data_IF_703934266575
#
_entry.id   IF_703934266575
#
_cell.length_a   1.000
_cell.length_b   1.000
_cell.length_c   1.000
_cell.angle_alpha   90.00
_cell.angle_beta   90.00
_cell.angle_gamma   90.00
#
_symmetry.space_group_name_H-M   'P 1'
#
loop_
_entity.id
_entity.type
_entity.pdbx_description
1 polymer ?
#
# COMPACT_ATOMS: atom_id res chain seq x y z
N UNK A 1 18.43 -21.70 36.56
CA UNK A 1 19.34 -20.06 36.77
C UNK A 1 19.47 -20.03 34.73
N UNK A 2 18.24 -19.01 34.64
CA UNK A 2 18.31 -18.77 33.20
C UNK A 2 19.50 -17.77 32.98
N UNK A 3 20.61 -17.81 31.99
CA UNK A 3 21.92 -16.98 31.69
C UNK A 3 21.06 -15.94 31.18
N UNK A 4 21.54 -15.01 31.29
CA UNK A 4 21.19 -13.42 30.77
C UNK A 4 21.25 -13.47 29.59
N UNK A 5 20.07 -13.29 28.72
CA UNK A 5 19.99 -13.65 27.34
C UNK A 5 20.70 -12.70 26.42
N UNK A 6 21.79 -12.98 25.83
CA UNK A 6 22.84 -11.81 25.40
C UNK A 6 22.11 -10.66 24.12
N UNK A 7 21.58 -9.62 24.09
CA UNK A 7 21.19 -9.18 23.62
C UNK A 7 22.19 -8.83 22.18
N UNK A 8 23.76 -9.03 21.89
CA UNK A 8 24.02 -9.00 21.08
C UNK A 8 23.88 -10.24 20.49
N UNK A 9 23.36 -11.56 20.67
CA UNK A 9 22.86 -12.81 19.66
C UNK A 9 21.84 -12.39 19.10
N UNK A 10 21.04 -11.64 19.48
CA UNK A 10 19.32 -11.33 19.00
C UNK A 10 19.50 -10.57 17.88
N UNK A 11 20.25 -9.47 18.12
CA UNK A 11 20.93 -8.29 17.09
C UNK A 11 21.37 -8.85 16.17
N UNK A 12 22.79 -9.96 16.28
CA UNK A 12 23.53 -10.87 15.20
C UNK A 12 22.67 -11.55 14.25
N UNK A 13 21.57 -11.91 14.60
CA UNK A 13 21.06 -12.90 14.14
C UNK A 13 19.59 -11.99 12.93
N UNK A 14 19.32 -11.48 13.81
CA UNK A 14 18.28 -10.58 13.21
C UNK A 14 19.13 -9.96 11.75
N UNK A 15 20.25 -9.01 12.21
CA UNK A 15 21.34 -8.34 11.29
C UNK A 15 21.88 -9.48 10.28
N UNK A 16 21.79 -10.85 10.36
CA UNK A 16 22.32 -11.46 9.36
C UNK A 16 20.80 -11.37 8.46
N UNK A 17 20.12 -11.82 9.06
CA UNK A 17 18.55 -11.87 8.17
C UNK A 17 18.12 -10.62 7.16
N UNK A 18 18.27 -9.66 8.18
CA UNK A 18 18.18 -8.56 7.48
C UNK A 18 19.26 -7.94 6.16
N UNK A 19 20.64 -8.66 7.00
CA UNK A 19 21.58 -8.38 5.46
C UNK A 19 21.14 -9.14 4.31
N UNK A 20 21.52 -10.18 4.11
CA UNK A 20 20.75 -11.11 3.25
C UNK A 20 19.30 -10.81 3.16
N UNK A 21 18.19 -10.38 3.34
CA UNK A 21 16.90 -10.04 3.03
C UNK A 21 17.46 -8.67 1.66
N UNK A 22 18.44 -7.61 2.32
CA UNK A 22 18.92 -6.76 1.27
C UNK A 22 19.93 -7.08 0.10
N UNK A 23 20.32 -7.85 0.49
CA UNK A 23 21.51 -8.41 -0.78
C UNK A 23 20.83 -9.22 -1.84
N UNK A 24 19.46 -9.92 -1.73
CA UNK A 24 19.08 -10.76 -2.59
C UNK A 24 17.92 -10.03 -2.99
N UNK A 25 17.20 -9.02 -2.04
CA UNK A 25 16.33 -7.90 -2.44
C UNK A 25 14.71 -8.25 -1.95
N UNK A 26 14.84 -9.47 -1.17
CA UNK A 26 13.50 -10.03 -0.52
C UNK A 26 12.71 -9.35 -0.39
N UNK A 27 11.29 -10.34 -0.12
CA UNK A 27 10.46 -9.45 0.90
C UNK A 27 10.03 -10.57 1.38
N UNK A 28 10.18 -10.40 3.34
CA UNK A 28 10.33 -10.92 4.25
C UNK A 28 8.45 -10.68 4.95
N UNK A 29 7.94 -12.13 5.54
CA UNK A 29 6.64 -11.90 6.22
C UNK A 29 7.20 -12.35 7.60
N UNK A 30 6.96 -11.21 8.28
CA UNK A 30 7.29 -11.15 9.67
C UNK A 30 6.44 -11.68 10.76
N UNK A 31 6.05 -12.27 11.30
CA UNK A 31 4.85 -12.89 12.33
C UNK A 31 5.93 -12.39 13.66
N UNK A 32 4.61 -12.25 14.95
CA UNK A 32 5.23 -12.05 16.27
C UNK A 32 4.45 -13.18 16.87
N UNK A 33 5.46 -14.29 17.23
CA UNK A 33 4.91 -15.42 17.74
C UNK A 33 5.04 -15.89 19.41
N UNK A 34 4.37 -16.63 19.84
CA UNK A 34 4.04 -16.82 21.17
C UNK A 34 5.66 -17.16 21.84
N UNK A 35 5.88 -17.09 22.85
CA UNK A 35 6.94 -17.67 23.51
C UNK A 35 7.46 -19.32 23.54
N UNK A 36 6.37 -20.16 23.32
CA UNK A 36 6.59 -21.72 22.94
C UNK A 36 7.08 -22.41 22.04
N UNK A 37 7.07 -21.31 21.00
CA UNK A 37 7.64 -21.93 19.54
C UNK A 37 9.02 -21.68 19.15
N UNK A 38 9.43 -20.77 20.69
CA UNK A 38 11.15 -20.78 20.76
C UNK A 38 11.35 -19.15 20.23
N UNK A 39 12.93 -18.65 20.10
CA UNK A 39 13.01 -17.56 19.95
C UNK A 39 13.11 -16.58 18.72
N UNK A 40 13.18 -17.38 17.59
CA UNK A 40 13.10 -17.32 16.36
C UNK A 40 13.21 -18.52 15.56
N UNK A 41 12.38 -18.21 14.55
CA UNK A 41 12.12 -19.21 13.47
C UNK A 41 12.40 -18.77 11.81
N UNK A 42 12.49 -19.70 11.35
CA UNK A 42 13.32 -19.60 9.65
C UNK A 42 12.07 -19.92 8.70
N UNK A 43 11.66 -20.08 8.12
CA UNK A 43 11.29 -21.01 6.56
C UNK A 43 11.24 -20.04 5.61
N UNK A 44 11.96 -20.39 4.75
CA UNK A 44 11.68 -19.09 3.71
C UNK A 44 11.62 -18.31 3.69
N UNK A 45 10.85 -17.57 3.36
CA UNK A 45 10.72 -15.64 3.83
C UNK A 45 10.19 -15.35 4.61
N UNK A 46 9.49 -16.51 5.11
CA UNK A 46 8.61 -16.49 6.54
C UNK A 46 9.22 -16.63 8.35
N UNK A 47 9.43 -15.31 8.68
CA UNK A 47 10.60 -15.33 10.08
C UNK A 47 9.33 -15.10 11.24
N UNK A 48 9.49 -15.92 11.80
CA UNK A 48 8.71 -15.94 12.88
C UNK A 48 9.50 -15.70 14.16
N UNK A 49 9.04 -14.57 14.66
CA UNK A 49 9.98 -14.48 16.24
C UNK A 49 9.28 -13.30 17.74
N UNK A 50 9.73 -13.85 18.57
CA UNK A 50 8.92 -13.66 20.16
C UNK A 50 9.13 -12.25 20.58
N UNK A 51 8.59 -11.50 20.54
CA UNK A 51 8.20 -10.14 20.88
C UNK A 51 9.68 -9.67 22.30
N UNK A 52 9.93 -10.93 22.66
CA UNK A 52 10.95 -11.10 23.87
C UNK A 52 12.43 -10.98 22.80
N UNK A 53 12.63 -11.63 22.11
CA UNK A 53 13.85 -11.47 21.18
C UNK A 53 13.59 -10.12 20.70
N UNK A 54 12.84 -10.24 20.13
CA UNK A 54 12.64 -8.60 19.17
C UNK A 54 13.08 -7.72 20.47
N UNK A 55 12.88 -7.41 21.18
CA UNK A 55 13.60 -6.42 22.54
C UNK A 55 14.78 -6.69 22.69
N UNK A 56 15.07 -7.12 22.57
CA UNK A 56 16.75 -7.86 22.84
C UNK A 56 17.22 -7.06 21.60
N UNK A 57 17.60 -7.62 20.44
CA UNK A 57 17.96 -7.05 18.89
C UNK A 57 17.29 -5.43 19.44
N UNK A 58 16.39 -5.26 19.33
CA UNK A 58 16.14 -3.78 19.64
C UNK A 58 17.11 -2.89 20.45
N UNK A 59 17.31 -3.23 21.97
CA UNK A 59 18.04 -2.56 23.07
C UNK A 59 19.57 -2.25 22.34
N UNK A 60 20.17 -3.21 21.79
CA UNK A 60 21.33 -3.58 21.00
C UNK A 60 21.68 -2.53 20.04
N UNK A 61 20.14 -2.81 18.59
CA UNK A 61 20.07 -2.16 17.62
C UNK A 61 20.39 -0.33 17.83
N UNK A 62 19.55 0.17 18.90
CA UNK A 62 19.47 1.68 19.73
C UNK A 62 20.96 1.64 19.83
N UNK A 63 21.72 1.07 20.69
CA UNK A 63 22.94 1.80 20.83
C UNK A 63 24.23 1.79 19.96
N UNK A 64 23.90 0.56 18.90
CA UNK A 64 24.50 0.75 17.61
C UNK A 64 24.28 2.02 16.62
N UNK A 65 22.93 2.04 16.86
CA UNK A 65 22.42 3.40 15.95
C UNK A 65 22.74 4.80 16.65
N UNK A 66 22.50 5.00 17.50
CA UNK A 66 23.28 6.31 18.08
C UNK A 66 25.02 6.14 18.20
N UNK A 67 25.42 5.29 19.05
CA UNK A 67 26.62 5.30 18.67
C UNK A 67 27.25 5.41 17.02
N UNK A 68 26.87 5.25 16.55
CA UNK A 68 27.74 5.17 15.30
C UNK A 68 27.19 6.25 14.57
N UNK A 69 25.74 7.10 15.09
CA UNK A 69 25.22 8.07 14.67
C UNK A 69 25.91 9.56 15.14
N UNK A 70 26.55 9.55 16.31
CA UNK A 70 27.17 10.63 17.08
C UNK A 70 28.56 10.43 16.50
N UNK A 71 28.87 10.35 15.26
CA UNK A 71 30.07 10.64 14.57
C UNK A 71 29.51 11.38 13.35
N UNK A 72 30.80 12.17 12.93
CA UNK A 72 30.20 12.99 12.18
C UNK A 72 29.83 12.35 10.83
N UNK A 73 29.26 12.19 9.80
CA UNK A 73 29.24 12.02 8.57
C UNK A 73 30.15 12.61 7.79
N UNK A 74 30.77 12.59 7.36
CA UNK A 74 31.79 12.89 6.77
C UNK A 74 31.87 12.03 5.69
N UNK A 75 31.06 12.81 4.89
CA UNK A 75 31.10 12.81 2.75
C UNK A 75 32.26 13.54 3.00
N UNK A 76 33.72 12.84 2.23
CA UNK A 76 34.79 14.13 2.43
C UNK A 76 34.49 14.55 1.32
N UNK A 77 35.10 15.98 1.09
CA UNK A 77 35.08 16.88 -0.21
C UNK A 77 36.34 16.18 -1.05
N UNK A 78 36.10 16.08 -2.75
CA UNK A 78 37.09 15.27 -3.36
C UNK A 78 38.67 15.96 -3.42
N UNK A 79 39.55 16.90 -2.67
CA UNK A 79 40.42 17.91 -2.64
C UNK A 79 41.20 17.12 -1.48
N UNK A 80 41.68 15.75 -0.98
CA UNK A 80 42.78 15.90 -0.55
C UNK A 80 43.36 14.46 -0.89
N UNK A 81 44.82 14.17 -0.84
CA UNK A 81 45.77 13.42 -1.27
C UNK A 81 45.96 12.68 -0.06
N UNK A 82 44.71 11.34 -0.02
CA UNK A 82 45.00 10.66 0.85
C UNK A 82 45.94 9.33 0.40
N UNK A 83 46.93 8.67 1.02
CA UNK A 83 47.20 7.55 0.97
C UNK A 83 46.69 6.10 0.38
N UNK A 84 46.78 5.74 -0.40
CA UNK A 84 45.91 4.63 -0.94
C UNK A 84 45.61 3.23 -0.39
N UNK A 85 46.49 2.83 0.72
CA UNK A 85 46.14 2.00 1.74
C UNK A 85 45.28 2.50 2.55
N UNK A 86 45.60 3.54 3.33
CA UNK A 86 44.65 4.32 4.36
C UNK A 86 43.42 4.39 3.93
N UNK A 87 43.47 5.03 2.69
CA UNK A 87 42.11 4.99 1.52
C UNK A 87 41.04 3.59 1.88
N UNK A 88 41.90 2.16 1.05
CA UNK A 88 41.06 0.70 1.24
C UNK A 88 40.36 0.95 2.65
N UNK A 89 41.28 1.15 3.83
CA UNK A 89 40.74 0.34 5.36
C UNK A 89 40.12 1.07 6.19
N UNK A 90 39.44 2.64 5.40
CA UNK A 90 39.08 3.75 5.53
C UNK A 90 37.40 3.42 4.91
N UNK A 91 37.82 3.12 3.45
CA UNK A 91 35.94 2.48 2.76
C UNK A 91 35.92 1.26 3.27
N UNK A 92 36.83 0.26 3.40
CA UNK A 92 35.49 -0.82 4.60
C UNK A 92 35.35 -0.46 5.41
N UNK A 93 35.89 0.06 6.46
CA UNK A 93 35.39 0.85 7.70
C UNK A 93 33.79 1.29 7.64
N UNK A 94 33.68 2.35 6.89
CA UNK A 94 32.64 2.84 6.45
C UNK A 94 31.94 2.28 6.06
N UNK A 95 32.20 1.30 5.17
CA UNK A 95 31.09 0.12 4.68
C UNK A 95 30.42 -0.83 5.65
N UNK A 96 31.55 -0.72 6.32
CA UNK A 96 30.83 -2.29 7.89
C UNK A 96 29.91 -1.34 8.63
N UNK A 97 30.37 0.22 8.99
CA UNK A 97 29.56 1.52 9.79
C UNK A 97 28.13 1.93 9.11
N UNK A 98 27.91 1.97 7.61
CA UNK A 98 27.01 1.75 7.09
C UNK A 98 25.74 0.94 6.90
N UNK A 99 26.57 -0.45 6.81
CA UNK A 99 26.21 -2.13 7.03
C UNK A 99 25.20 -2.18 8.49
N UNK A 100 26.25 -1.39 9.26
CA UNK A 100 25.70 -1.40 11.00
C UNK A 100 24.62 -0.45 11.13
N UNK A 101 24.10 0.69 10.69
CA UNK A 101 23.24 1.44 10.62
C UNK A 101 21.81 0.97 9.80
N UNK A 102 22.46 0.23 8.80
CA UNK A 102 21.20 -0.14 8.01
C UNK A 102 20.49 -1.22 8.63
N UNK A 103 21.72 -2.11 8.76
CA UNK A 103 20.86 -3.17 10.14
C UNK A 103 20.10 -2.67 10.96
N UNK A 104 20.74 -1.94 12.14
CA UNK A 104 20.33 -1.40 13.20
C UNK A 104 18.62 -0.40 12.99
N UNK A 105 18.36 0.12 11.92
CA UNK A 105 17.72 1.12 11.69
C UNK A 105 16.20 0.01 10.78
N UNK A 106 16.79 -0.72 10.42
CA UNK A 106 16.17 -1.70 10.31
C UNK A 106 15.29 -2.52 11.69
N UNK A 107 16.18 -2.76 11.93
CA UNK A 107 15.26 -3.60 13.58
C UNK A 107 14.73 -2.60 14.51
N UNK A 108 15.37 -1.63 14.38
CA UNK A 108 14.38 -0.51 15.01
C UNK A 108 12.68 -0.15 14.58
N UNK A 109 12.85 0.36 13.51
CA UNK A 109 11.52 -0.06 12.46
C UNK A 109 11.01 -1.37 12.74
N UNK A 110 11.52 -2.10 12.63
CA UNK A 110 10.27 -3.74 12.45
C UNK A 110 9.88 -3.51 14.35
N UNK A 111 10.49 -3.29 15.46
CA UNK A 111 9.94 -2.95 16.71
C UNK A 111 9.02 -1.72 16.85
N UNK A 112 9.36 -0.86 16.15
CA UNK A 112 8.74 0.47 16.39
C UNK A 112 8.85 1.39 14.98
N UNK A 113 7.49 1.05 14.57
CA UNK A 113 7.79 1.63 12.96
C UNK A 113 7.33 3.28 13.01
N UNK A 114 6.74 3.89 14.03
CA UNK A 114 6.74 4.89 14.58
C UNK A 114 8.11 6.18 14.30
N UNK A 115 9.08 5.43 14.68
CA UNK A 115 10.46 5.99 15.14
C UNK A 115 11.09 6.52 13.82
N UNK A 116 10.90 7.96 13.88
CA UNK A 116 11.14 8.66 12.92
C UNK A 116 12.30 9.31 12.57
N UNK A 117 13.12 9.14 13.64
CA UNK A 117 15.02 8.93 13.64
C UNK A 117 15.32 8.36 12.94
N UNK A 118 14.75 7.22 12.98
CA UNK A 118 15.31 6.25 12.30
C UNK A 118 15.30 5.76 10.67
N UNK A 119 13.57 6.50 10.44
CA UNK A 119 12.76 6.86 8.92
C UNK A 119 13.26 8.07 8.28
N UNK A 120 13.82 9.22 9.36
CA UNK A 120 14.47 10.43 8.61
C UNK A 120 15.91 9.88 8.26
N UNK A 121 16.69 9.21 8.89
CA UNK A 121 17.90 8.82 8.20
C UNK A 121 17.98 7.75 7.35
N UNK A 122 16.96 7.00 7.46
CA UNK A 122 17.19 6.07 5.93
C UNK A 122 16.82 6.98 4.86
N UNK A 123 15.75 8.36 4.87
CA UNK A 123 15.61 9.14 3.88
C UNK A 123 16.85 9.96 3.22
N UNK A 124 17.58 10.67 4.64
CA UNK A 124 18.65 11.34 3.90
C UNK A 124 19.47 10.54 3.86
N UNK A 125 19.98 9.15 3.93
CA UNK A 125 21.19 8.55 3.25
C UNK A 125 20.38 8.35 1.68
N UNK A 126 18.98 7.93 1.87
CA UNK A 126 18.83 8.04 0.23
C UNK A 126 19.23 9.25 -0.55
N UNK A 127 18.45 10.51 -0.01
CA UNK A 127 18.82 11.51 -0.62
C UNK A 127 20.16 11.76 -0.94
N UNK A 128 21.23 11.54 -0.47
CA UNK A 128 22.33 11.94 0.02
C UNK A 128 23.03 11.01 -1.65
N UNK A 129 22.51 9.90 -1.87
CA UNK A 129 23.16 9.29 -2.40
C UNK A 129 22.56 9.48 -4.21
N UNK A 130 21.18 9.61 -3.92
CA UNK A 130 20.45 10.77 -5.18
C UNK A 130 21.63 11.91 -5.73
N UNK A 131 21.45 12.90 -4.47
CA UNK A 131 22.39 13.85 -4.44
C UNK A 131 23.78 14.07 -5.45
N UNK A 132 24.40 13.18 -4.95
CA UNK A 132 26.02 12.22 -5.28
C UNK A 132 26.21 12.23 -6.76
N UNK A 133 24.94 11.63 -7.62
CA UNK A 133 24.70 11.02 -8.61
C UNK A 133 24.19 12.57 -9.91
N UNK A 134 23.78 13.46 -9.39
CA UNK A 134 23.42 14.39 -10.04
C UNK A 134 24.82 15.79 -10.86
N UNK A 135 25.75 15.28 -10.40
CA UNK A 135 26.48 16.10 -10.91
C UNK A 135 26.80 15.60 -12.33
N UNK A 136 27.53 16.73 -12.90
CA UNK A 136 27.44 16.86 -14.94
C UNK A 136 28.68 15.79 -15.11
N UNK A 137 28.13 14.52 -15.35
CA UNK A 137 28.66 12.73 -15.99
C UNK A 137 28.48 12.09 -15.14
N UNK A 138 27.64 11.97 -14.51
CA UNK A 138 26.59 10.51 -13.97
C UNK A 138 26.94 9.07 -14.69
N UNK A 139 27.71 8.30 -14.56
CA UNK A 139 28.11 6.81 -15.04
C UNK A 139 26.76 6.02 -14.76
N UNK A 140 26.28 5.22 -16.05
CA UNK A 140 25.06 4.63 -15.86
C UNK A 140 25.16 3.61 -14.37
N UNK A 141 26.33 3.13 -14.56
CA UNK A 141 26.60 2.13 -13.07
C UNK A 141 25.95 3.21 -11.81
N UNK A 142 26.03 4.46 -11.31
CA UNK A 142 25.50 5.01 -10.19
C UNK A 142 23.99 5.25 -10.34
N UNK A 143 23.53 5.44 -11.90
CA UNK A 143 22.23 5.26 -11.53
C UNK A 143 21.26 4.07 -11.43
N UNK A 144 22.04 3.17 -11.62
CA UNK A 144 21.56 1.67 -11.53
C UNK A 144 21.65 1.27 -10.33
N UNK A 145 22.94 1.67 -9.59
CA UNK A 145 22.94 1.60 -7.98
C UNK A 145 21.80 2.66 -7.31
N UNK A 146 21.52 2.98 -7.87
CA UNK A 146 20.19 4.30 -6.78
C UNK A 146 19.18 3.54 -7.19
N UNK A 147 18.66 3.27 -8.25
CA UNK A 147 17.78 1.96 -8.37
C UNK A 147 17.72 1.06 -7.45
N UNK A 148 18.73 0.23 -7.53
CA UNK A 148 18.87 -0.97 -6.44
C UNK A 148 18.46 -0.69 -5.17
N UNK A 149 19.31 0.47 -4.63
CA UNK A 149 19.25 0.85 -3.22
C UNK A 149 17.51 1.58 -3.14
N UNK A 150 16.80 2.02 -3.87
CA UNK A 150 15.59 2.29 -3.78
C UNK A 150 14.34 1.42 -3.70
N UNK A 151 14.75 0.29 -4.46
CA UNK A 151 14.40 -0.82 -4.88
C UNK A 151 14.18 -1.83 -3.52
N UNK A 152 15.38 -2.01 -2.91
CA UNK A 152 15.72 -2.44 -1.71
C UNK A 152 15.06 -2.02 -0.33
N UNK A 153 14.92 -0.88 -0.82
CA UNK A 153 14.24 0.50 0.40
C UNK A 153 12.86 0.26 0.13
N UNK A 154 11.99 -0.21 -1.11
CA UNK A 154 10.54 -0.29 -1.10
C UNK A 154 10.62 -2.08 -0.51
N UNK A 155 11.49 -3.22 -0.65
CA UNK A 155 11.58 -4.35 -1.03
C UNK A 155 11.02 -4.55 0.96
N UNK A 156 11.58 -3.54 1.41
CA UNK A 156 11.93 -3.64 3.06
C UNK A 156 10.32 -2.72 3.94
N UNK A 157 10.22 -1.53 2.95
CA UNK A 157 9.08 -1.02 3.40
C UNK A 157 7.39 -2.55 3.10
N UNK A 158 7.63 -2.96 1.84
CA UNK A 158 6.60 -4.20 1.69
C UNK A 158 6.98 -5.25 3.08
N UNK A 159 7.69 -5.44 3.17
CA UNK A 159 8.34 -6.87 4.23
C UNK A 159 7.32 -5.84 5.38
N UNK A 160 7.60 -4.78 5.63
CA UNK A 160 6.42 -4.39 7.15
C UNK A 160 5.23 -4.34 7.20
N UNK A 161 4.41 -3.72 5.49
CA UNK A 161 3.47 -3.52 5.37
C UNK A 161 2.35 -4.21 5.25
N UNK A 162 3.29 -5.26 4.62
CA UNK A 162 2.29 -6.94 4.33
C UNK A 162 2.42 -7.86 5.24
N UNK A 163 3.28 -8.09 6.35
CA UNK A 163 3.35 -9.00 7.43
C UNK A 163 2.07 -8.60 8.01
N UNK A 164 2.03 -9.43 9.07
CA UNK A 164 0.85 -9.62 10.35
C UNK A 164 1.66 -8.93 11.01
N UNK A 165 1.81 -7.49 11.16
CA UNK A 165 2.45 -6.61 12.08
C UNK A 165 1.61 -5.77 11.83
N UNK A 166 0.47 -5.57 13.12
CA UNK A 166 -0.90 -4.78 13.34
C UNK A 166 -0.70 -3.18 13.38
N UNK A 167 0.51 -2.81 13.64
CA UNK A 167 1.02 -1.70 14.01
C UNK A 167 1.43 -1.61 12.51
N UNK A 168 2.66 -2.07 11.60
CA UNK A 168 3.43 -1.45 10.43
C UNK A 168 2.54 -1.24 9.37
N UNK A 169 1.30 -2.64 9.08
CA UNK A 169 0.36 -2.25 8.29
C UNK A 169 -0.44 -1.08 8.20
N UNK A 170 -0.47 -0.43 9.17
CA UNK A 170 -1.52 0.86 9.52
C UNK A 170 -0.49 2.17 9.76
N UNK A 171 0.67 1.72 9.61
CA UNK A 171 1.51 2.93 9.68
C UNK A 171 1.63 4.43 8.92
N UNK A 172 0.98 5.28 9.55
CA UNK A 172 0.92 6.48 8.43
C UNK A 172 3.04 6.97 8.23
N UNK A 173 3.49 6.71 8.86
CA UNK A 173 5.02 6.74 8.88
C UNK A 173 5.22 5.99 7.31
N UNK A 174 5.18 4.86 7.93
CA UNK A 174 5.68 3.70 6.64
C UNK A 174 5.47 4.09 5.15
N UNK A 175 3.91 4.52 5.35
CA UNK A 175 3.14 4.67 4.02
C UNK A 175 3.58 5.90 3.76
N UNK A 176 3.92 7.22 4.22
CA UNK A 176 4.63 8.28 3.88
C UNK A 176 6.31 7.80 3.12
N UNK A 177 6.83 7.36 3.91
CA UNK A 177 8.19 6.84 3.60
C UNK A 177 7.92 5.86 1.95
N UNK A 178 7.12 5.58 2.09
CA UNK A 178 7.07 4.86 0.59
C UNK A 178 6.83 5.58 -0.23
N UNK A 179 6.12 6.21 -0.05
CA UNK A 179 5.51 7.31 -0.88
C UNK A 179 6.77 8.23 -1.53
N UNK A 180 7.58 8.44 -0.61
CA UNK A 180 8.36 9.57 -0.82
C UNK A 180 9.32 8.47 -1.69
N UNK A 181 9.74 7.32 -1.57
CA UNK A 181 10.60 6.46 -2.08
C UNK A 181 10.17 6.25 -3.71
N UNK A 182 9.38 6.29 -3.95
CA UNK A 182 8.65 6.05 -5.25
C UNK A 182 8.75 7.57 -6.27
N UNK A 183 8.32 8.58 -5.40
CA UNK A 183 8.63 10.00 -5.76
C UNK A 183 9.80 9.90 -6.32
N UNK A 184 11.02 9.52 -5.66
CA UNK A 184 12.53 9.69 -5.79
C UNK A 184 12.65 8.56 -7.33
N UNK A 185 12.02 7.33 -7.47
CA UNK A 185 12.33 6.42 -7.86
C UNK A 185 11.81 7.00 -9.70
N UNK A 186 10.40 7.79 -9.58
CA UNK A 186 9.29 7.94 -10.79
C UNK A 186 11.04 9.05 -11.16
N UNK A 187 11.02 10.28 -10.33
CA UNK A 187 11.94 11.55 -10.77
C UNK A 187 13.46 10.77 -11.06
N UNK A 188 14.05 10.35 -11.22
CA UNK A 188 15.73 9.28 -11.43
C UNK A 188 14.97 8.88 -13.00
N UNK A 189 13.76 8.22 -13.07
CA UNK A 189 13.30 7.61 -14.33
C UNK A 189 13.24 8.62 -15.74
N UNK A 190 12.51 9.49 -15.33
CA UNK A 190 12.08 10.81 -15.73
C UNK A 190 13.14 11.53 -16.55
N UNK A 191 14.77 11.33 -16.33
CA UNK A 191 15.59 12.70 -16.84
C UNK A 191 15.40 13.36 -17.62
N UNK A 192 15.04 14.90 -17.16
CA UNK A 192 14.26 15.74 -18.05
C UNK A 192 12.98 16.43 -17.84
N UNK A 193 13.14 17.21 -17.24
CA UNK A 193 11.44 18.48 -17.19
C UNK A 193 10.88 18.11 -18.03
N UNK A 194 10.58 17.48 -19.35
CA UNK A 194 9.63 17.03 -20.68
C UNK A 194 8.99 16.59 -19.77
N UNK A 195 7.55 17.55 -20.06
CA UNK A 195 5.66 16.81 -19.43
C UNK A 195 5.72 15.19 -20.17
N UNK A 196 5.36 14.34 -19.39
CA UNK A 196 4.96 13.36 -19.89
C UNK A 196 4.20 12.99 -21.36
N UNK A 197 3.92 12.50 -22.46
CA UNK A 197 3.25 12.85 -23.61
C UNK A 197 3.48 10.99 -24.08
N UNK A 198 4.06 10.21 -23.92
CA UNK A 198 4.42 8.94 -24.42
C UNK A 198 3.49 7.62 -24.07
N UNK A 199 2.51 6.75 -25.10
CA UNK A 199 2.41 5.93 -24.43
C UNK A 199 3.07 4.60 -23.51
N UNK A 200 4.15 4.94 -23.12
CA UNK A 200 5.30 3.80 -22.50
C UNK A 200 5.31 4.10 -21.46
N UNK A 201 5.48 5.32 -21.36
CA UNK A 201 5.28 5.82 -19.62
C UNK A 201 3.39 4.90 -19.11
N UNK A 202 3.01 5.44 -19.63
CA UNK A 202 1.48 5.17 -18.66
C UNK A 202 1.38 3.71 -18.78
N UNK A 203 2.20 2.69 -20.10
CA UNK A 203 2.13 1.75 -19.27
C UNK A 203 2.84 1.11 -18.21
N UNK A 204 4.57 1.98 -18.22
CA UNK A 204 4.68 1.88 -16.70
C UNK A 204 4.53 2.18 -15.66
N UNK A 205 4.02 3.60 -15.83
CA UNK A 205 2.91 3.99 -14.69
C UNK A 205 1.53 2.75 -14.24
N UNK A 206 0.85 2.16 -15.07
CA UNK A 206 -0.40 1.01 -14.71
C UNK A 206 0.74 -0.35 -13.96
N UNK A 207 1.89 -0.37 -14.78
CA UNK A 207 2.81 -1.06 -13.62
C UNK A 207 2.71 -0.93 -12.01
N UNK A 208 3.48 -0.13 -12.35
CA UNK A 208 3.72 0.29 -11.08
C UNK A 208 2.48 0.39 -9.79
N UNK A 209 1.65 0.86 -10.51
CA UNK A 209 -0.26 1.03 -9.96
C UNK A 209 -0.69 -0.24 -9.60
N UNK A 210 -0.87 -1.34 -10.28
CA UNK A 210 -0.56 -2.17 -10.08
C UNK A 210 0.20 -2.87 -8.79
N UNK A 211 1.64 -3.15 -9.40
CA UNK A 211 2.17 -3.45 -8.22
C UNK A 211 1.89 -3.18 -6.65
N UNK A 212 1.96 -1.31 -6.67
CA UNK A 212 1.64 -0.78 -5.49
C UNK A 212 0.16 -1.05 -4.78
N UNK A 213 -0.99 -1.07 -5.76
CA UNK A 213 -2.32 -1.63 -5.53
C UNK A 213 -2.19 -3.05 -4.64
N UNK A 214 -1.73 -4.29 -5.39
CA UNK A 214 -1.41 -5.14 -4.69
C UNK A 214 -0.97 -5.16 -3.22
N UNK A 215 -0.13 -4.42 -2.63
CA UNK A 215 0.01 -4.19 -1.66
C UNK A 215 -0.64 -3.59 -0.52
N UNK A 216 -1.46 -2.67 -1.08
CA UNK A 216 -2.42 -2.26 -0.44
C UNK A 216 -3.62 -3.20 0.02
N UNK A 217 -3.88 -3.62 -1.05
CA UNK A 217 -5.14 -4.45 -1.04
C UNK A 217 -4.51 -5.88 0.03
N UNK A 218 -3.61 -5.96 -0.09
CA UNK A 218 -2.87 -7.28 1.18
C UNK A 218 -2.62 -6.64 2.34
N UNK A 219 -2.36 -5.34 2.47
CA UNK A 219 -2.63 -4.62 3.91
C UNK A 219 -3.99 -4.06 4.71
N UNK A 220 -5.01 -4.04 3.23
CA UNK A 220 -6.05 -4.43 4.11
C UNK A 220 -7.11 -6.00 4.54
N UNK A 221 -6.20 -6.48 3.63
CA UNK A 221 -6.58 -7.83 4.22
C UNK A 221 -6.08 -8.17 5.71
N UNK A 222 -4.81 -7.50 6.16
CA UNK A 222 -4.40 -7.85 7.05
C UNK A 222 -4.77 -6.96 8.68
N UNK A 223 -5.28 -5.44 7.87
CA UNK A 223 -5.15 -4.40 9.02
C UNK A 223 -7.28 -4.27 8.00
N UNK A 224 -8.56 -4.96 8.63
CA UNK A 224 -9.62 -4.57 7.81
C UNK A 224 -9.83 -2.86 8.13
N UNK A 225 -10.32 -2.07 6.80
CA UNK A 225 -10.61 -0.31 7.13
C UNK A 225 -8.99 0.00 7.28
N UNK A 226 -8.12 -0.49 6.41
CA UNK A 226 -6.93 0.59 6.59
C UNK A 226 -7.01 2.12 5.87
N UNK A 227 -7.58 2.71 6.29
CA UNK A 227 -7.32 4.40 6.07
C UNK A 227 -6.25 4.46 5.71
N UNK A 228 -5.10 4.25 6.08
CA UNK A 228 -3.72 4.98 5.53
C UNK A 228 -3.13 4.35 4.34
N UNK A 229 -3.43 3.15 4.03
CA UNK A 229 -3.24 2.21 2.83
C UNK A 229 -3.60 2.55 1.35
N UNK A 230 -5.40 3.15 1.76
CA UNK A 230 -5.96 3.29 0.70
C UNK A 230 -5.79 4.88 0.42
N UNK A 231 -5.65 6.40 1.45
CA UNK A 231 -4.93 7.34 1.69
C UNK A 231 -3.82 7.19 0.49
N UNK A 232 -2.85 6.09 0.67
CA UNK A 232 -1.26 6.20 -0.23
C UNK A 232 -1.73 5.79 -1.12
N UNK A 233 -2.38 5.27 -1.83
CA UNK A 233 -2.96 4.96 -3.34
C UNK A 233 -3.82 6.45 -3.75
N UNK A 234 -4.77 6.84 -2.86
CA UNK A 234 -5.10 8.45 -3.93
C UNK A 234 -3.84 9.15 -3.83
N UNK A 235 -2.64 9.43 -3.22
CA UNK A 235 -1.70 10.17 -3.68
C UNK A 235 -1.05 10.04 -4.47
N UNK A 236 -1.06 8.31 -4.52
CA UNK A 236 0.28 7.97 -5.40
C UNK A 236 -0.81 7.92 -7.27
N UNK A 237 -1.70 7.79 -7.43
CA UNK A 237 -2.48 7.94 -8.16
C UNK A 237 -2.91 10.04 -8.40
N UNK A 238 -2.28 10.61 -7.33
CA UNK A 238 -2.43 12.21 -7.75
C UNK A 238 -1.00 12.11 -8.49
N UNK A 239 -0.14 11.84 -8.03
CA UNK A 239 1.08 11.84 -8.13
C UNK A 239 1.14 11.81 -9.52
N UNK A 240 0.83 10.14 -9.93
CA UNK A 240 0.83 9.88 -11.58
C UNK A 240 0.22 9.94 -12.20
N UNK A 241 -0.86 10.87 -12.61
CA UNK A 241 -1.65 11.94 -12.79
C UNK A 241 -1.42 12.94 -13.30
N UNK A 242 -0.51 13.92 -12.16
CA UNK A 242 -0.42 14.64 -12.15
C UNK A 242 1.27 15.03 -13.19
N UNK A 243 1.78 14.03 -13.67
CA UNK A 243 2.89 13.90 -14.77
C UNK A 243 2.40 14.40 -15.97
N UNK A 244 1.27 13.87 -16.62
CA UNK A 244 0.84 14.07 -17.70
C UNK A 244 0.16 15.82 -18.07
N UNK A 245 0.34 16.35 -19.43
CA UNK A 245 -0.23 16.83 -20.02
C UNK A 245 -2.44 16.98 -20.03
N UNK A 246 -2.89 16.27 -20.33
CA UNK A 246 -3.80 15.65 -20.15
C UNK A 246 -4.25 15.09 -18.89
N UNK A 247 -4.23 15.67 -17.73
CA UNK A 247 -4.15 14.70 -16.77
C UNK A 247 -5.51 13.83 -15.96
N UNK A 248 -6.81 15.22 -16.57
CA UNK A 248 -8.04 14.36 -16.60
C UNK A 248 -8.16 12.98 -17.07
N UNK A 249 -7.74 13.08 -18.79
CA UNK A 249 -7.37 11.41 -19.19
C UNK A 249 -6.76 10.90 -18.77
N UNK A 250 -5.20 11.06 -18.39
CA UNK A 250 -5.01 10.33 -17.34
C UNK A 250 -5.04 9.53 -16.43
N UNK A 251 -5.85 10.86 -15.24
CA UNK A 251 -6.81 10.01 -14.21
C UNK A 251 -7.56 8.65 -14.48
N UNK A 252 -8.38 9.26 -15.34
CA UNK A 252 -9.84 8.76 -16.06
C UNK A 252 -8.68 6.83 -16.63
N UNK A 253 -7.74 6.83 -17.10
CA UNK A 253 -7.62 5.96 -17.96
C UNK A 253 -6.38 5.21 -16.80
N UNK A 254 -5.81 5.58 -15.72
CA UNK A 254 -5.35 4.71 -14.84
C UNK A 254 -6.32 4.50 -13.69
N UNK A 255 -7.63 5.59 -13.32
CA UNK A 255 -8.62 4.77 -12.46
C UNK A 255 -9.18 3.69 -13.35
N UNK A 256 -9.87 3.80 -14.56
CA UNK A 256 -10.78 2.56 -15.19
C UNK A 256 -9.30 0.98 -15.27
N UNK A 257 -7.88 1.46 -15.61
CA UNK A 257 -7.76 0.03 -14.88
C UNK A 257 -7.16 -0.68 -13.67
N UNK A 258 -7.95 -0.23 -12.53
CA UNK A 258 -7.82 -1.03 -11.60
C UNK A 258 -8.78 -0.44 -10.60
N UNK A 259 -9.98 -0.31 -11.01
CA UNK A 259 -11.79 -0.37 -11.29
C UNK A 259 -11.80 -1.75 -10.65
N UNK A 260 -11.74 -2.50 -11.68
CA UNK A 260 -12.11 -3.77 -11.56
C UNK A 260 -11.65 -5.22 -10.42
N UNK A 261 -9.99 -4.81 -10.50
CA UNK A 261 -9.41 -5.53 -8.95
C UNK A 261 -9.89 -4.57 -7.84
N UNK A 262 -10.11 -3.33 -7.65
CA UNK A 262 -10.61 -3.27 -6.23
C UNK A 262 -11.45 -3.34 -5.69
N UNK A 263 -12.84 -3.23 -7.17
CA UNK A 263 -14.52 -3.78 -7.12
C UNK A 263 -14.47 -5.56 -6.63
N UNK A 264 -13.28 -6.01 -7.41
CA UNK A 264 -13.53 -7.93 -6.97
C UNK A 264 -13.20 -7.85 -5.23
N UNK A 265 -12.11 -7.37 -4.95
CA UNK A 265 -11.25 -7.28 -3.72
C UNK A 265 -12.46 -6.91 -2.60
N UNK A 266 -13.24 -5.33 -2.63
CA UNK A 266 -14.23 -5.07 -1.93
C UNK A 266 -15.42 -6.02 -1.91
N UNK A 267 -16.07 -6.65 -2.97
CA UNK A 267 -17.25 -7.70 -2.49
C UNK A 267 -16.47 -8.72 -2.33
N UNK A 268 -14.97 -8.93 -1.97
CA UNK A 268 -14.75 -10.12 -1.12
C UNK A 268 -14.53 -9.50 0.36
N UNK A 269 -14.59 -8.41 0.60
CA UNK A 269 -14.49 -7.97 2.19
C UNK A 269 -15.53 -5.99 1.99
N UNK A 270 -16.74 -6.97 2.00
CA UNK A 270 -17.93 -6.00 2.23
C UNK A 270 -17.97 -5.07 2.83
N UNK A 271 -17.39 -5.43 4.23
CA UNK A 271 -17.30 -4.38 5.38
C UNK A 271 -15.94 -3.43 5.40
N UNK A 272 -15.25 -3.44 4.64
CA UNK A 272 -14.33 -2.81 4.47
C UNK A 272 -14.75 -1.29 4.21
N UNK A 273 -14.97 -0.07 4.71
CA UNK A 273 -15.43 1.13 4.09
C UNK A 273 -13.87 2.15 3.30
N UNK A 274 -13.02 1.48 4.37
CA UNK A 274 -11.73 2.21 3.10
C UNK A 274 -11.70 2.01 1.93
N UNK A 275 -11.43 0.50 1.44
CA UNK A 275 -11.79 -0.10 0.01
C UNK A 275 -13.34 0.76 -0.97
N UNK A 276 -14.45 0.65 -0.17
CA UNK A 276 -15.37 1.33 -0.76
C UNK A 276 -15.77 2.89 -0.98
N UNK A 277 -15.13 3.72 -0.69
CA UNK A 277 -14.53 5.22 -0.33
C UNK A 277 -13.02 5.37 -1.34
N UNK A 278 -12.80 4.18 -1.49
CA UNK A 278 -11.39 4.26 -2.67
C UNK A 278 -12.05 3.76 -4.12
N UNK A 279 -12.74 2.66 -3.70
CA UNK A 279 -13.74 2.68 -5.38
C UNK A 279 -14.55 3.97 -5.85
N UNK A 280 -15.22 4.48 -4.84
CA UNK A 280 -16.21 6.17 -5.25
C UNK A 280 -15.18 6.94 -5.46
N UNK A 281 -13.90 6.90 -5.50
CA UNK A 281 -13.02 8.37 -5.78
C UNK A 281 -12.16 7.74 -7.07
N UNK A 282 -12.34 6.43 -7.39
CA UNK A 282 -12.05 5.80 -8.83
C UNK A 282 -13.10 6.48 -9.46
N UNK A 283 -14.37 6.32 -9.59
CA UNK A 283 -15.61 6.24 -10.25
C UNK A 283 -16.15 7.45 -9.92
N UNK A 284 -15.53 8.64 -9.54
CA UNK A 284 -15.23 9.70 -9.75
C UNK A 284 -14.72 10.69 -11.07
N UNK A 285 -13.73 9.41 -11.31
CA UNK A 285 -12.41 9.93 -12.22
C UNK A 285 -12.66 9.99 -13.79
N UNK A 286 -13.58 8.35 -13.98
CA UNK A 286 -14.45 8.00 -14.91
C UNK A 286 -15.87 8.78 -15.62
N UNK A 287 -15.44 9.24 -16.87
CA UNK A 287 -16.85 10.26 -16.80
C UNK A 287 -17.42 9.69 -17.32
N UNK A 288 -17.87 8.03 -17.54
CA UNK A 288 -18.32 7.23 -18.64
C UNK A 288 -19.45 6.82 -17.45
N UNK A 289 -20.93 7.17 -18.06
CA UNK A 289 -21.94 7.19 -16.88
C UNK A 289 -22.73 5.59 -17.31
N UNK A 290 -21.96 4.93 -17.90
CA UNK A 290 -22.33 3.40 -18.30
C UNK A 290 -21.68 2.76 -17.44
N UNK A 291 -20.23 2.53 -17.48
CA UNK A 291 -18.93 2.02 -16.10
C UNK A 291 -19.90 2.41 -15.18
N UNK A 292 -19.84 3.44 -14.74
CA UNK A 292 -20.30 3.75 -12.75
C UNK A 292 -21.77 3.14 -13.08
N UNK A 293 -22.42 2.97 -13.92
CA UNK A 293 -23.71 2.57 -13.20
C UNK A 293 -23.68 1.38 -13.29
N UNK A 294 -23.18 0.78 -14.50
CA UNK A 294 -22.73 -0.96 -13.95
C UNK A 294 -22.05 -1.33 -12.27
N UNK A 295 -20.73 -0.48 -12.58
CA UNK A 295 -20.21 -0.61 -10.79
C UNK A 295 -21.28 -0.69 -9.69
N UNK A 296 -22.55 0.13 -10.06
CA UNK A 296 -22.95 0.31 -8.69
C UNK A 296 -24.34 -0.80 -8.99
N UNK A 297 -24.65 -1.34 -10.22
CA UNK A 297 -25.21 -2.42 -10.40
C UNK A 297 -24.86 -4.08 -9.97
N UNK A 298 -23.73 -3.91 -10.10
CA UNK A 298 -22.67 -5.76 -9.80
C UNK A 298 -22.97 -4.98 -7.94
N UNK A 299 -22.73 -4.46 -7.54
CA UNK A 299 -22.57 -4.04 -6.14
C UNK A 299 -24.10 -3.97 -5.42
N UNK A 300 -25.12 -3.63 -5.91
CA UNK A 300 -26.33 -3.81 -5.97
C UNK A 300 -26.75 -5.45 -5.87
N UNK A 301 -26.65 -5.67 -6.33
CA UNK A 301 -26.87 -7.32 -7.02
C UNK A 301 -26.23 -8.34 -5.92
N UNK A 302 -25.20 -7.85 -5.60
CA UNK A 302 -24.18 -8.75 -4.79
C UNK A 302 -24.80 -8.65 -3.31
N UNK A 303 -25.39 -7.55 -2.56
CA UNK A 303 -25.29 -7.27 -1.57
C UNK A 303 -27.18 -7.49 -1.41
N UNK A 304 -27.76 -7.67 -2.48
CA UNK A 304 -29.44 -8.25 -2.69
C UNK A 304 -29.50 -9.77 -2.42
N UNK A 305 -28.78 -10.10 -3.37
CA UNK A 305 -27.77 -11.76 -3.31
C UNK A 305 -27.43 -12.25 -2.16
N UNK A 306 -26.61 -11.85 -0.90
CA UNK A 306 -26.22 -12.47 0.20
C UNK A 306 -26.75 -11.84 1.39
N UNK A 307 -27.91 -10.97 1.25
CA UNK A 307 -28.74 -10.34 2.26
C UNK A 307 -27.90 -9.50 3.18
N UNK A 308 -26.76 -8.94 2.30
CA UNK A 308 -25.46 -7.99 3.21
C UNK A 308 -26.27 -6.35 4.08
N UNK A 309 -26.49 -6.81 5.37
CA UNK A 309 -26.93 -6.15 6.53
C UNK A 309 -25.96 -4.37 6.48
N UNK A 310 -24.42 -4.60 5.93
CA UNK A 310 -23.51 -3.87 6.56
C UNK A 310 -23.51 -2.41 6.22
N UNK A 311 -23.42 -1.07 6.72
CA UNK A 311 -23.04 -0.20 6.37
C UNK A 311 -22.64 0.30 5.08
N UNK A 312 -21.27 -0.69 5.44
CA UNK A 312 -20.16 0.19 4.32
C UNK A 312 -20.85 0.14 2.96
N UNK A 313 -21.65 -1.20 2.15
CA UNK A 313 -21.97 -1.45 1.18
C UNK A 313 -22.93 -0.08 0.64
N UNK A 314 -24.08 -0.13 1.68
CA UNK A 314 -25.00 0.62 1.39
C UNK A 314 -25.05 2.51 1.70
N UNK A 315 -23.45 2.47 2.00
CA UNK A 315 -22.86 3.90 2.33
C UNK A 315 -22.45 4.19 0.75
N UNK A 316 -21.32 3.27 0.14
CA UNK A 316 -20.83 3.22 -1.13
C UNK A 316 -22.23 3.60 -2.66
N UNK A 317 -23.35 2.64 -2.64
CA UNK A 317 -24.34 2.63 -3.01
C UNK A 317 -24.94 3.79 -3.17
N UNK A 318 -25.00 4.86 -2.12
CA UNK A 318 -25.76 5.88 -1.78
C UNK A 318 -25.42 7.02 -2.50
N UNK A 319 -24.35 6.86 -1.82
CA UNK A 319 -22.87 8.45 -2.68
C UNK A 319 -22.53 8.11 -3.94
N UNK A 320 -22.88 6.51 -4.32
CA UNK A 320 -22.25 6.62 -6.22
C UNK A 320 -23.44 6.95 -7.01
N UNK A 321 -24.58 6.54 -6.18
CA UNK A 321 -26.05 7.13 -6.98
C UNK A 321 -26.02 8.90 -7.18
N UNK A 322 -25.59 9.35 -5.96
CA UNK A 322 -25.43 10.87 -6.08
C UNK A 322 -24.28 11.40 -7.48
N UNK A 323 -23.53 10.78 -7.41
CA UNK A 323 -22.48 10.86 -8.57
C UNK A 323 -23.26 10.68 -9.68
N UNK A 324 -24.54 9.89 -10.04
CA UNK A 324 -24.94 9.65 -11.28
C UNK A 324 -26.02 10.59 -11.18
N UNK A 325 -26.61 10.93 -10.65
CA UNK A 325 -28.22 11.95 -10.02
C UNK A 325 -27.60 13.13 -10.60
N UNK A 326 -26.62 14.10 -10.81
CA UNK A 326 -26.16 14.99 -10.99
C UNK A 326 -26.70 15.22 -12.16
N UNK A 327 -26.79 15.21 -13.25
CA UNK A 327 -27.25 14.98 -14.50
C UNK A 327 -28.35 14.68 -15.26
N UNK A 328 -29.24 14.33 -14.60
CA UNK A 328 -30.56 13.67 -14.82
C UNK A 328 -31.60 14.89 -15.08
N UNK A 329 -31.50 15.53 -16.08
CA UNK A 329 -32.95 16.22 -16.57
C UNK A 329 -33.58 15.07 -17.22
N UNK A 330 -34.69 14.85 -16.67
CA UNK A 330 -35.88 13.79 -17.63
C UNK A 330 -35.45 13.36 -19.23
N UNK A 331 -35.39 12.51 -19.16
CA UNK A 331 -35.45 11.73 -20.17
C UNK A 331 -35.20 9.66 -20.24
N UNK A 332 -36.47 9.70 -19.98
CA UNK A 332 -37.30 8.43 -20.65
C UNK A 332 -36.40 7.22 -21.19
N UNK A 333 -36.88 6.10 -20.30
CA UNK A 333 -37.58 4.61 -20.82
C UNK A 333 -36.09 4.10 -22.28
N UNK A 334 -35.59 2.83 -22.06
CA UNK A 334 -36.10 1.39 -22.57
C UNK A 334 -35.87 0.37 -22.20
N UNK A 335 -36.19 -0.35 -21.11
CA UNK A 335 -35.95 -2.15 -21.76
C UNK A 335 -36.93 -2.96 -20.58
N UNK A 336 -38.01 -4.00 -20.83
CA UNK A 336 -38.63 -5.10 -20.48
C UNK A 336 -37.82 -6.40 -21.08
N UNK A 337 -38.43 -7.24 -19.80
CA UNK A 337 -37.92 -8.08 -18.67
C UNK A 337 -37.73 -8.97 -18.80
N UNK A 338 -36.29 -9.78 -18.13
CA UNK A 338 -36.23 -11.13 -17.46
C UNK A 338 -35.73 -11.12 -16.12
N UNK A 339 -36.26 -11.47 -15.28
CA UNK A 339 -36.37 -12.33 -13.79
C UNK A 339 -36.88 -10.95 -13.03
N UNK A 340 -37.81 -11.71 -11.80
CA UNK A 340 -37.88 -10.60 -10.90
C UNK A 340 -37.11 -10.23 -9.84
N UNK A 341 -35.84 -10.36 -9.47
CA UNK A 341 -34.93 -10.10 -8.95
C UNK A 341 -34.03 -8.50 -9.44
N UNK A 342 -34.09 -8.22 -10.77
CA UNK A 342 -33.56 -7.40 -11.24
C UNK A 342 -34.08 -6.12 -11.15
N UNK A 343 -35.08 -6.34 -10.50
CA UNK A 343 -36.13 -4.70 -10.62
C UNK A 343 -36.26 -3.85 -9.37
N UNK A 344 -35.10 -3.20 -8.70
CA UNK A 344 -35.18 -2.54 -8.22
C UNK A 344 -34.05 -0.98 -9.00
N UNK A 345 -34.97 -0.54 -9.73
CA UNK A 345 -34.53 0.51 -10.49
C UNK A 345 -34.10 1.25 -9.48
N UNK A 346 -32.56 1.80 -10.23
CA UNK A 346 -31.81 2.97 -9.62
C UNK A 346 -32.57 4.15 -9.31
N UNK A 347 -33.63 4.42 -10.31
CA UNK A 347 -34.14 5.23 -9.78
C UNK A 347 -35.19 5.50 -8.44
N UNK A 348 -35.05 3.95 -8.07
CA UNK A 348 -35.98 4.44 -6.68
C UNK A 348 -35.01 4.35 -5.40
N UNK A 349 -33.63 4.36 -5.57
CA UNK A 349 -32.74 4.78 -4.45
C UNK A 349 -32.71 6.20 -4.79
N UNK A 350 -33.85 7.26 -4.98
CA UNK A 350 -33.62 8.27 -4.66
C UNK A 350 -32.64 9.32 -3.95
N UNK A 351 -31.78 10.29 -4.49
CA UNK A 351 -31.04 11.26 -3.71
C UNK A 351 -30.97 11.74 -2.84
N UNK A 352 -32.14 11.43 -1.80
CA UNK A 352 -32.54 12.45 -0.53
C UNK A 352 -31.66 11.60 0.58
N UNK A 353 -31.93 9.82 1.00
CA UNK A 353 -32.03 9.26 2.27
C UNK A 353 -30.54 8.78 2.18
N UNK A 354 -29.90 9.22 3.33
CA UNK A 354 -29.10 7.92 3.40
C UNK A 354 -28.98 6.97 3.66
N UNK A 355 -28.05 6.48 3.66
CA UNK A 355 -27.76 4.65 3.22
C UNK A 355 -28.44 3.93 4.22
N UNK A 356 -29.05 4.31 5.31
CA UNK A 356 -30.16 3.47 6.32
C UNK A 356 -31.45 3.23 5.34
N UNK A 357 -31.75 3.90 4.54
CA UNK A 357 -33.02 4.02 3.74
C UNK A 357 -32.93 3.00 2.65
N UNK A 358 -31.37 2.92 2.03
CA UNK A 358 -31.36 2.26 1.12
C UNK A 358 -30.87 0.77 1.69
N UNK A 359 -30.82 0.53 2.67
CA UNK A 359 -31.05 -0.74 3.57
C UNK A 359 -32.18 -1.12 3.85
N UNK A 360 -32.95 -0.34 3.94
CA UNK A 360 -34.73 -0.64 4.84
C UNK A 360 -35.28 -0.83 3.15
N UNK A 361 -35.31 -0.19 2.13
CA UNK A 361 -35.34 -0.99 0.89
C UNK A 361 -34.93 -2.08 0.58
N UNK A 362 -33.68 -2.76 0.35
CA UNK A 362 -33.54 -3.81 0.75
C UNK A 362 -34.16 -4.68 1.28
N UNK A 363 -34.26 -4.52 2.97
CA UNK A 363 -34.75 -5.78 3.81
C UNK A 363 -36.44 -5.65 2.99
N UNK A 364 -36.74 -4.44 2.07
CA UNK A 364 -38.13 -5.30 2.21
C UNK A 364 -38.37 -5.53 1.12
N UNK A 365 -37.40 -5.70 0.02
CA UNK A 365 -37.02 -6.57 -1.30
C UNK A 365 -36.46 -8.18 -0.73
N UNK A 366 -36.01 -8.07 0.27
CA UNK A 366 -35.60 -9.79 0.47
C UNK A 366 -37.07 -10.23 1.39
N UNK A 367 -38.12 -9.24 2.39
CA UNK A 367 -39.11 -9.90 2.91
C UNK A 367 -40.29 -10.43 1.57
N UNK A 368 -40.17 -9.32 0.81
CA UNK A 368 -41.00 -9.71 -0.59
C UNK A 368 -40.77 -11.16 -0.88
N UNK A 369 -39.57 -11.44 -1.10
CA UNK A 369 -38.85 -12.64 -1.95
C UNK A 369 -38.76 -13.72 -1.10
N UNK A 370 -39.25 -13.79 0.27
CA UNK A 370 -39.62 -14.89 1.10
C UNK A 370 -40.96 -14.96 1.66
N UNK A 371 -41.80 -13.90 0.86
CA UNK A 371 -43.64 -14.24 0.83
C UNK A 371 -43.55 -15.03 -0.76
N UNK A 372 -43.09 -14.82 -1.37
CA UNK A 372 -42.69 -15.27 -3.28
C UNK A 372 -42.90 -16.88 -2.93
N UNK A 373 -42.04 -16.91 -2.30
CA UNK A 373 -40.98 -18.18 -2.36
C UNK A 373 -41.54 -19.48 -1.49
N UNK A 374 -42.78 -18.91 -0.16
CA UNK A 374 -43.47 -19.11 0.59
C UNK A 374 -44.98 -19.70 -0.04
N UNK A 375 -45.42 -18.79 -1.03
CA UNK A 375 -46.66 -19.24 -2.06
C UNK A 375 -46.44 -19.94 -2.90
N UNK A 376 -45.04 -20.37 -3.44
CA UNK A 376 -44.87 -21.29 -4.37
C UNK A 376 -44.38 -22.48 -4.08
N UNK A 377 -44.55 -22.58 -2.47
CA UNK A 377 -44.54 -23.75 -2.14
C UNK A 377 -46.23 -24.62 -1.56
N UNK A 378 -47.28 -23.87 -1.42
CA UNK A 378 -48.06 -23.98 -1.10
C UNK A 378 -49.28 -24.49 -2.02
N UNK A 379 -48.81 -24.22 -3.77
CA UNK A 379 -49.39 -24.39 -4.52
C UNK A 379 -49.48 -26.25 -5.40
N UNK A 380 -48.41 -26.55 -4.37
CA UNK A 380 -47.87 -28.41 -4.74
C UNK A 380 -48.24 -29.37 -3.30
N UNK A 381 -49.32 -28.82 -2.46
CA UNK A 381 -50.27 -30.07 -1.40
C UNK A 381 -51.32 -29.91 -1.88
#
# INVERSE_FOLDING_TARGET
MSTPPDGSAAYNELARIFSARRKDNRVLEIEILPPGLGPLLEDGNSIGLTKKYLVQAFVTARQIFFDASNEPFYFPDASGHEDERKSLQNESLRQKRRDDLLNASEIILLFDCEHLTACSWRKRRLAALIQHGGSAGTSLAHREMTTLELDTELSLLTTYICSPLHRHTKSPTLYNHRLWVLRQMLSESSGSLTRREDDRELVSDRKVLDEELSIVLRSGELHPKNYYGFTYMRQLLDMLSGSYEDQEGASARLAASIIPKVMDWCLAHPSDISGWMFTLRLLDWVPDEESRTDCIDKVLLFALNVGWEGESIWTFVNLATKMTGGGASAKDQCRMPSNALTNLPLSEFGAADGWKTCLERARAAWVARQQVGSRSNDTYR
#
